data_IF_006545217469
#
_entry.id   IF_006545217469
#
_cell.length_a   1.000
_cell.length_b   1.000
_cell.length_c   1.000
_cell.angle_alpha   90.00
_cell.angle_beta   90.00
_cell.angle_gamma   90.00
#
_symmetry.space_group_name_H-M   'P 1'
#
loop_
_entity.id
_entity.type
_entity.pdbx_description
1 polymer ?
#
# COMPACT_ATOMS: atom_id res chain seq x y z
N UNK A 1 -24.99 -12.01 -2.90
CA UNK A 1 -23.78 -12.22 -3.49
C UNK A 1 -24.19 -11.84 -5.05
N UNK A 2 -23.47 -11.35 -6.36
CA UNK A 2 -23.46 -11.08 -7.66
C UNK A 2 -22.53 -11.64 -8.71
N UNK A 3 -22.68 -11.59 -9.58
CA UNK A 3 -21.41 -11.58 -10.39
C UNK A 3 -21.69 -11.24 -12.08
N UNK A 4 -21.02 -10.95 -12.78
CA UNK A 4 -21.05 -10.22 -14.50
C UNK A 4 -19.70 -11.16 -15.03
N UNK A 5 -20.01 -11.31 -16.27
CA UNK A 5 -19.30 -11.83 -17.09
C UNK A 5 -18.04 -11.32 -17.56
N UNK A 6 -16.99 -11.73 -17.76
CA UNK A 6 -15.28 -10.62 -17.77
C UNK A 6 -15.48 -10.12 -18.89
N UNK A 7 -16.49 -10.61 -20.24
CA UNK A 7 -16.39 -9.69 -21.49
C UNK A 7 -17.50 -8.29 -20.96
N UNK A 8 -18.28 -8.82 -20.21
CA UNK A 8 -18.69 -7.15 -19.53
C UNK A 8 -18.14 -6.38 -18.55
N UNK A 9 -16.87 -6.52 -18.34
CA UNK A 9 -16.37 -5.35 -17.60
C UNK A 9 -16.09 -4.38 -18.43
N UNK A 10 -15.59 -4.05 -19.59
CA UNK A 10 -15.34 -2.72 -20.03
C UNK A 10 -16.78 -1.96 -19.91
N UNK A 11 -18.07 -2.57 -19.92
CA UNK A 11 -19.24 -1.94 -19.34
C UNK A 11 -19.47 -1.43 -18.17
N UNK A 12 -19.13 -2.13 -16.95
CA UNK A 12 -19.27 -2.08 -16.06
C UNK A 12 -18.25 -0.98 -15.89
N UNK A 13 -17.17 -0.86 -16.09
CA UNK A 13 -15.76 0.61 -15.89
C UNK A 13 -15.96 1.87 -16.23
N UNK A 14 -16.91 1.64 -17.65
CA UNK A 14 -17.45 2.93 -18.19
C UNK A 14 -18.60 3.28 -17.59
N UNK A 15 -19.58 2.57 -16.96
CA UNK A 15 -20.37 2.68 -16.11
C UNK A 15 -20.10 3.50 -14.79
N UNK A 16 -19.52 2.88 -13.75
CA UNK A 16 -18.64 3.48 -12.88
C UNK A 16 -17.72 5.17 -13.76
N UNK A 17 -17.20 4.70 -14.18
CA UNK A 17 -16.49 6.03 -14.89
C UNK A 17 -16.74 7.07 -15.10
N UNK A 18 -18.33 6.86 -15.32
CA UNK A 18 -19.41 8.05 -15.81
C UNK A 18 -19.54 8.82 -14.65
N UNK A 19 -19.92 8.51 -13.53
CA UNK A 19 -19.88 9.35 -12.07
C UNK A 19 -18.74 10.02 -11.10
N UNK A 20 -17.73 9.25 -11.22
CA UNK A 20 -16.30 9.21 -10.65
C UNK A 20 -15.46 9.02 -11.17
N UNK A 21 -14.19 9.12 -10.63
CA UNK A 21 -12.98 8.88 -11.10
C UNK A 21 -12.74 6.91 -10.71
N UNK A 22 -12.25 6.57 -11.89
CA UNK A 22 -11.72 5.21 -11.77
C UNK A 22 -10.71 4.43 -12.01
N UNK A 23 -9.61 4.24 -11.11
CA UNK A 23 -8.37 3.54 -11.18
C UNK A 23 -8.11 2.17 -11.22
N UNK A 24 -7.22 1.85 -11.76
CA UNK A 24 -7.21 0.58 -12.40
C UNK A 24 -6.21 0.09 -12.19
N UNK A 25 -5.63 -1.44 -12.30
CA UNK A 25 -3.83 -1.88 -12.58
C UNK A 25 -4.26 -1.78 -14.41
N UNK A 26 -3.36 -0.86 -15.13
CA UNK A 26 -3.25 -0.54 -16.28
C UNK A 26 -1.84 -0.91 -17.16
N UNK A 27 -1.76 -1.56 -17.84
CA UNK A 27 -0.40 -1.78 -18.51
C UNK A 27 0.34 -0.48 -19.47
N UNK A 28 0.97 0.22 -18.85
CA UNK A 28 2.16 1.39 -19.91
C UNK A 28 3.73 0.48 -20.33
N UNK A 29 3.67 0.34 -21.34
CA UNK A 29 5.24 0.00 -21.92
C UNK A 29 5.11 -1.51 -21.47
N UNK A 30 5.92 -1.79 -20.53
CA UNK A 30 5.96 -3.19 -19.47
C UNK A 30 5.87 -3.27 -18.82
N UNK A 31 5.37 -2.28 -17.99
CA UNK A 31 5.01 -1.93 -16.31
C UNK A 31 3.59 -2.01 -16.24
N UNK A 32 2.77 -2.94 -15.07
CA UNK A 32 1.54 -2.31 -14.55
C UNK A 32 1.27 -1.84 -13.58
N UNK A 33 0.73 -0.68 -13.50
CA UNK A 33 0.46 0.56 -11.79
C UNK A 33 -1.07 0.84 -12.05
N UNK A 34 -1.62 0.59 -10.93
CA UNK A 34 -2.86 1.65 -10.95
C UNK A 34 -2.40 3.12 -11.61
N UNK A 35 -4.16 3.30 -12.45
CA UNK A 35 -4.06 4.83 -13.73
C UNK A 35 -5.53 4.79 -13.43
N UNK A 36 -5.92 5.97 -13.77
CA UNK A 36 -7.08 6.77 -14.27
C UNK A 36 -7.06 5.84 -15.62
N UNK A 37 -8.55 5.57 -15.60
CA UNK A 37 -8.95 4.53 -16.42
C UNK A 37 -9.65 5.25 -17.98
N UNK A 38 -9.04 4.65 -19.11
CA UNK A 38 -10.01 5.32 -20.35
C UNK A 38 -10.27 4.08 -21.19
N UNK A 39 -11.01 4.73 -21.85
CA UNK A 39 -11.87 3.31 -22.93
C UNK A 39 -10.31 2.66 -23.80
N UNK A 40 -9.23 3.15 -23.71
CA UNK A 40 -8.23 2.67 -24.47
C UNK A 40 -7.16 2.37 -23.50
N UNK A 41 -7.73 2.12 -22.24
CA UNK A 41 -6.73 1.19 -21.17
C UNK A 41 -6.44 0.18 -21.58
N UNK A 42 -5.46 -0.56 -21.73
CA UNK A 42 -4.88 -1.66 -21.34
C UNK A 42 -5.34 -2.62 -20.17
N UNK A 43 -6.51 -2.81 -19.85
CA UNK A 43 -6.67 -3.08 -18.22
C UNK A 43 -6.30 -4.15 -17.64
N UNK A 44 -5.35 -4.64 -16.69
CA UNK A 44 -4.77 -6.15 -16.32
C UNK A 44 -5.16 -6.40 -14.78
N UNK A 45 -6.48 -6.80 -14.79
CA UNK A 45 -7.05 -7.45 -13.63
C UNK A 45 -6.31 -9.25 -12.79
N UNK A 46 -5.70 -9.42 -13.96
CA UNK A 46 -4.59 -10.50 -13.84
C UNK A 46 -3.13 -10.51 -13.13
N UNK A 47 -2.72 -9.33 -13.20
CA UNK A 47 -1.53 -8.89 -12.37
C UNK A 47 -1.94 -8.86 -11.22
N UNK A 48 -0.99 -9.57 -10.15
CA UNK A 48 -1.41 -10.16 -8.81
C UNK A 48 -0.45 -9.04 -8.34
N UNK A 49 0.71 -8.06 -8.80
CA UNK A 49 1.47 -7.30 -8.01
C UNK A 49 1.80 -6.27 -9.31
N UNK A 50 1.06 -4.57 -8.84
CA UNK A 50 1.67 -3.91 -9.58
C UNK A 50 2.88 -3.54 -8.98
N UNK A 51 3.82 -2.76 -10.26
CA UNK A 51 5.03 -2.56 -9.58
C UNK A 51 5.00 -1.29 -8.48
N UNK A 52 4.15 -0.13 -8.01
CA UNK A 52 3.92 0.31 -7.05
C UNK A 52 2.14 -0.47 -6.40
N UNK A 53 2.30 0.27 -5.05
CA UNK A 53 0.86 -0.26 -4.58
C UNK A 53 -0.34 0.77 -4.72
N UNK A 54 -0.90 0.90 -4.58
CA UNK A 54 -2.17 1.80 -5.53
C UNK A 54 -2.42 2.86 -4.06
N UNK A 55 -1.74 3.34 -3.16
CA UNK A 55 -1.43 3.87 -1.87
C UNK A 55 -1.67 4.94 -2.42
N UNK A 56 -1.23 5.46 -4.11
CA UNK A 56 -0.91 7.20 -3.84
C UNK A 56 -2.44 7.53 -4.76
N UNK A 57 -3.02 6.61 -4.51
CA UNK A 57 -4.61 7.17 -4.99
C UNK A 57 -4.95 7.89 -3.60
N UNK A 58 -4.31 7.81 -2.62
CA UNK A 58 -5.16 7.80 -1.06
C UNK A 58 -3.88 9.18 -0.77
N UNK A 59 -2.66 8.75 -0.98
CA UNK A 59 -1.62 9.54 -0.20
C UNK A 59 -0.67 9.78 -1.45
N UNK A 60 -0.72 10.35 -2.68
CA UNK A 60 -0.09 10.74 -3.64
C UNK A 60 1.63 11.41 -3.44
N UNK A 61 2.38 10.48 -4.70
CA UNK A 61 3.91 10.65 -4.31
C UNK A 61 3.81 12.02 -4.39
N UNK A 62 3.69 12.97 -5.11
CA UNK A 62 3.43 14.72 -4.85
C UNK A 62 2.07 15.39 -4.34
N UNK A 63 2.15 16.35 -3.76
CA UNK A 63 0.98 17.02 -3.23
C UNK A 63 1.07 18.43 -2.87
N UNK A 64 0.53 19.29 -3.91
CA UNK A 64 0.59 20.94 -3.35
C UNK A 64 -0.07 21.05 -2.24
N UNK A 65 0.28 21.65 -1.13
CA UNK A 65 -0.35 22.32 0.33
C UNK A 65 -0.88 23.56 0.23
N UNK A 66 0.16 24.51 -0.48
CA UNK A 66 -0.60 25.90 -0.93
C UNK A 66 0.32 26.82 -1.83
N UNK A 67 -0.18 28.17 -2.14
CA UNK A 67 0.32 28.46 -2.97
C UNK A 67 0.91 29.93 -2.45
N UNK A 68 1.76 30.41 -2.25
CA UNK A 68 2.50 31.68 -1.35
C UNK A 68 2.67 32.68 -2.87
N UNK A 69 1.68 33.62 -3.55
CA UNK A 69 1.93 34.36 -4.20
C UNK A 69 2.60 35.85 -3.71
N UNK A 70 3.87 36.50 -4.49
CA UNK A 70 4.19 37.81 -3.71
C UNK A 70 3.83 39.17 -4.74
N UNK A 71 3.37 39.86 -4.41
CA UNK A 71 2.72 41.23 -5.22
C UNK A 71 2.90 42.51 -4.53
N UNK A 72 4.24 43.12 -5.07
CA UNK A 72 5.25 44.07 -4.56
C UNK A 72 5.57 43.65 -3.20
N UNK A 73 4.61 44.76 -2.44
CA UNK A 73 4.86 44.20 -0.79
C UNK A 73 3.38 43.22 0.01
N UNK A 74 2.70 43.11 -0.72
CA UNK A 74 1.93 42.57 -0.07
C UNK A 74 1.93 40.94 -0.75
N UNK A 75 1.74 40.08 0.36
CA UNK A 75 1.85 38.37 0.41
C UNK A 75 0.44 37.74 0.77
N UNK A 76 0.05 37.10 -0.60
CA UNK A 76 -1.26 36.11 -0.48
C UNK A 76 -0.87 34.70 -0.32
N UNK A 77 -1.64 34.26 0.44
CA UNK A 77 -1.49 32.52 1.02
C UNK A 77 -2.48 32.15 0.29
N UNK A 78 -3.04 31.09 -1.09
CA UNK A 78 -3.85 30.77 -1.13
C UNK A 78 -3.41 28.99 -1.26
N UNK A 79 -4.05 28.36 -0.63
CA UNK A 79 -4.28 26.73 -0.07
C UNK A 79 -4.76 26.17 -1.27
N UNK A 80 -4.51 25.00 -1.29
CA UNK A 80 -4.83 24.14 -2.41
C UNK A 80 -6.50 23.27 -1.92
N UNK A 81 -7.19 23.63 -3.24
CA UNK A 81 -8.53 22.75 -2.78
C UNK A 81 -8.44 21.12 -2.16
N UNK A 82 -8.98 20.90 -1.91
CA UNK A 82 -9.02 19.80 -1.32
C UNK A 82 -9.84 18.73 -2.60
N UNK A 83 -9.30 17.50 -2.70
CA UNK A 83 -9.83 16.93 -3.92
C UNK A 83 -10.96 16.26 -3.11
N UNK A 84 -11.87 16.45 -3.43
CA UNK A 84 -13.85 16.07 -2.81
C UNK A 84 -14.84 15.17 -3.82
N UNK A 85 -13.96 14.88 -5.19
CA UNK A 85 -14.27 14.41 -6.22
C UNK A 85 -14.18 12.62 -5.70
N UNK A 86 -15.63 12.29 -5.64
CA UNK A 86 -15.75 10.60 -5.53
C UNK A 86 -15.09 9.51 -6.75
N UNK A 87 -14.06 8.67 -6.14
CA UNK A 87 -13.35 8.02 -7.01
C UNK A 87 -13.26 6.24 -6.50
N UNK A 88 -13.33 5.41 -7.47
CA UNK A 88 -13.26 3.60 -7.29
C UNK A 88 -11.43 3.30 -7.56
N UNK A 89 -10.96 2.78 -6.60
CA UNK A 89 -9.93 1.97 -7.12
C UNK A 89 -9.95 0.79 -7.26
N UNK A 90 -10.16 -0.30 -7.92
CA UNK A 90 -10.67 -1.29 -8.35
C UNK A 90 -9.24 -2.69 -8.59
N UNK A 91 -9.68 -3.40 -8.03
CA UNK A 91 -9.03 -4.63 -8.03
C UNK A 91 -7.82 -4.34 -6.86
N UNK A 92 -7.61 -4.12 -6.19
CA UNK A 92 -6.90 -3.83 -4.59
C UNK A 92 -6.83 -5.31 -4.30
N UNK A 93 -5.42 -5.64 -4.18
CA UNK A 93 -5.06 -6.65 -3.64
C UNK A 93 -5.26 -6.65 -1.77
N UNK A 94 -5.59 -7.55 -1.09
CA UNK A 94 -5.75 -7.97 0.26
C UNK A 94 -4.73 -7.01 1.05
N UNK A 95 -3.41 -7.05 0.92
CA UNK A 95 -1.98 -6.61 1.49
C UNK A 95 -2.19 -5.06 1.18
N UNK A 96 -2.70 -5.29 -0.29
CA UNK A 96 -2.96 -3.24 -0.51
C UNK A 96 -3.80 -2.54 0.37
N UNK A 97 -4.94 -3.52 0.62
CA UNK A 97 -5.94 -2.81 1.49
C UNK A 97 -5.11 -2.86 2.93
N UNK A 98 -4.74 -3.60 3.20
CA UNK A 98 -4.54 -3.59 5.06
C UNK A 98 -3.08 -2.41 4.86
N UNK A 99 -2.92 -2.67 3.62
CA UNK A 99 -1.62 -0.98 3.83
C UNK A 99 -2.46 0.14 3.96
N UNK A 100 -3.56 0.62 3.48
CA UNK A 100 -4.00 1.92 3.62
C UNK A 100 -4.55 1.57 5.00
N UNK A 101 -5.11 0.68 5.63
CA UNK A 101 -5.49 0.81 7.25
C UNK A 101 -3.96 1.40 7.61
N UNK A 102 -2.99 0.50 7.77
CA UNK A 102 -1.86 1.64 8.19
C UNK A 102 -1.32 2.84 8.36
N UNK A 103 -1.71 3.00 6.66
CA UNK A 103 -2.24 4.72 6.32
C UNK A 103 -2.95 5.37 7.18
N UNK A 104 -3.87 4.87 7.45
CA UNK A 104 -5.27 5.57 8.41
C UNK A 104 -4.83 5.69 9.68
N UNK A 105 -4.05 4.49 10.43
CA UNK A 105 -3.71 4.94 11.55
C UNK A 105 -2.63 5.86 11.53
N UNK A 106 -2.35 6.46 10.80
CA UNK A 106 -1.13 7.00 10.95
C UNK A 106 -1.95 8.97 10.68
N UNK A 107 -2.18 8.88 9.44
CA UNK A 107 -2.55 10.41 8.71
C UNK A 107 -4.22 10.55 9.66
N UNK A 108 -5.23 9.73 9.94
CA UNK A 108 -6.31 9.67 10.95
C UNK A 108 -6.25 10.03 12.52
N UNK A 109 -4.78 9.84 12.96
CA UNK A 109 -4.82 10.42 14.43
C UNK A 109 -4.58 11.62 14.70
N UNK A 110 -4.87 11.77 15.66
CA UNK A 110 -4.88 13.56 16.01
C UNK A 110 -3.15 14.19 16.00
N UNK A 111 -3.03 15.42 15.59
CA UNK A 111 -3.84 15.90 14.43
C UNK A 111 -4.02 15.50 13.11
N UNK A 112 -5.09 15.32 12.11
CA UNK A 112 -5.65 14.49 11.74
C UNK A 112 -5.27 15.07 10.24
N UNK A 113 -4.86 14.70 9.12
CA UNK A 113 -4.34 15.15 7.63
C UNK A 113 -4.86 15.62 6.48
N UNK A 114 -5.83 16.57 6.83
CA UNK A 114 -7.06 16.86 5.92
C UNK A 114 -7.08 16.25 4.62
N UNK A 115 -5.65 16.46 4.29
CA UNK A 115 -5.62 15.90 2.69
C UNK A 115 -6.00 14.46 2.57
N UNK A 116 -5.41 13.58 3.46
CA UNK A 116 -5.23 12.21 3.24
C UNK A 116 -7.00 12.45 3.49
N UNK A 117 -7.38 12.49 4.69
CA UNK A 117 -9.06 12.36 5.48
C UNK A 117 -9.88 12.28 4.29
N UNK A 118 -10.33 13.45 3.59
CA UNK A 118 -10.64 13.80 2.13
C UNK A 118 -10.86 12.80 1.55
N UNK A 119 -9.56 12.19 0.96
CA UNK A 119 -9.68 11.74 -0.27
C UNK A 119 -10.08 10.26 0.48
N UNK A 120 -9.80 9.67 1.89
CA UNK A 120 -10.16 8.48 1.94
C UNK A 120 -11.72 8.43 2.14
N UNK A 121 -12.20 9.85 2.49
CA UNK A 121 -13.36 10.09 2.47
C UNK A 121 -14.89 9.26 1.17
N UNK A 122 -14.17 10.49 0.08
CA UNK A 122 -13.88 10.12 -0.96
C UNK A 122 -13.72 8.85 -1.91
N UNK A 123 -12.54 8.16 -1.77
CA UNK A 123 -12.40 6.92 -2.07
C UNK A 123 -13.34 5.57 -1.77
N UNK A 124 -14.01 4.73 -2.91
CA UNK A 124 -14.38 3.38 -2.57
C UNK A 124 -13.60 2.70 -2.87
N UNK A 125 -13.20 1.72 -2.21
CA UNK A 125 -12.06 0.15 -2.70
C UNK A 125 -12.90 -0.99 -3.26
N UNK A 126 -12.59 -1.32 -4.37
CA UNK A 126 -13.55 -3.02 -4.94
C UNK A 126 -12.17 -3.67 -4.69
N UNK A 127 -11.74 -4.35 -3.79
CA UNK A 127 -10.89 -5.89 -3.76
C UNK A 127 -11.02 -6.73 -4.99
N UNK A 128 -9.82 -7.16 -5.31
CA UNK A 128 -9.73 -8.26 -5.99
C UNK A 128 -8.99 -9.39 -5.27
N UNK A 129 -9.55 -10.45 -4.96
CA UNK A 129 -8.60 -11.80 -3.96
C UNK A 129 -7.52 -12.07 -5.49
N UNK A 130 -6.51 -12.34 -4.39
CA UNK A 130 -5.64 -13.14 -5.05
C UNK A 130 -5.80 -14.30 -5.65
N UNK A 131 -5.33 -14.90 -7.33
CA UNK A 131 -6.23 -15.87 -7.97
C UNK A 131 -4.69 -17.09 -7.73
N UNK A 132 -3.38 -16.57 -8.02
CA UNK A 132 -2.29 -17.15 -8.01
C UNK A 132 -1.43 -16.47 -7.13
N UNK A 133 -1.08 -16.69 -5.66
CA UNK A 133 -0.17 -16.06 -5.10
C UNK A 133 0.91 -16.35 -5.48
N UNK A 134 2.28 -15.31 -5.77
CA UNK A 134 3.82 -15.88 -5.77
C UNK A 134 4.45 -15.92 -4.74
N UNK A 135 5.74 -16.93 -5.17
CA UNK A 135 6.97 -17.04 -3.67
C UNK A 135 6.95 -16.17 -3.39
N UNK A 136 7.26 -14.74 -3.73
CA UNK A 136 7.35 -13.73 -2.99
C UNK A 136 6.61 -13.10 -1.82
N UNK A 137 5.27 -13.71 -1.90
CA UNK A 137 3.93 -13.45 -1.10
C UNK A 137 3.95 -13.89 0.34
N UNK A 138 4.21 -13.48 1.30
CA UNK A 138 3.78 -13.87 2.84
C UNK A 138 2.74 -13.09 3.68
N UNK A 139 1.67 -12.63 3.05
CA UNK A 139 0.82 -11.63 3.37
C UNK A 139 -0.09 -12.82 5.01
N UNK A 140 -0.12 -13.78 4.51
CA UNK A 140 -0.50 -14.84 5.77
C UNK A 140 0.55 -14.82 7.42
N UNK A 141 1.48 -14.67 7.05
CA UNK A 141 2.54 -14.42 8.33
C UNK A 141 2.17 -12.93 9.17
N UNK A 142 1.16 -11.78 8.51
CA UNK A 142 0.83 -10.61 9.13
C UNK A 142 -1.04 -10.94 9.42
N UNK A 143 -1.31 -12.07 9.18
CA UNK A 143 -2.46 -12.72 9.62
C UNK A 143 -3.46 -11.88 8.59
N UNK A 144 -3.04 -11.41 7.10
CA UNK A 144 -3.88 -11.33 6.14
C UNK A 144 -4.03 -12.45 5.32
N UNK A 145 -5.90 -12.28 5.07
CA UNK A 145 -6.16 -13.46 4.27
C UNK A 145 -6.50 -12.72 2.94
N UNK A 146 -5.50 -13.27 1.85
CA UNK A 146 -5.36 -13.22 0.49
C UNK A 146 -6.76 -13.42 -0.52
N UNK A 147 -7.03 -14.46 0.01
CA UNK A 147 -8.49 -15.53 -0.63
C UNK A 147 -9.49 -14.50 -0.19
N UNK A 148 -9.49 -13.78 0.33
CA UNK A 148 -11.34 -13.35 1.40
C UNK A 148 -10.59 -11.67 1.53
N UNK A 149 -10.84 -10.83 0.52
CA UNK A 149 -9.89 -9.78 0.91
C UNK A 149 -11.51 -8.78 2.02
N UNK A 150 -11.24 -8.01 2.24
CA UNK A 150 -12.26 -7.18 3.05
C UNK A 150 -11.97 -5.46 2.58
N UNK A 151 -12.55 -4.95 1.97
CA UNK A 151 -13.18 -3.73 1.49
C UNK A 151 -14.42 -3.35 1.09
N UNK A 152 -14.76 -2.04 0.18
CA UNK A 152 -16.09 -1.57 0.22
C UNK A 152 -16.90 -2.55 -0.30
N UNK A 153 -16.35 -3.18 -1.42
CA UNK A 153 -16.77 -4.29 -2.30
C UNK A 153 -15.49 -5.56 -2.25
N UNK A 154 -16.11 -6.71 -2.12
CA UNK A 154 -14.93 -7.85 -2.65
C UNK A 154 -15.00 -8.69 -3.52
N UNK A 155 -14.47 -8.86 -4.18
CA UNK A 155 -14.93 -9.68 -5.89
C UNK A 155 -13.26 -10.72 -6.14
N UNK A 156 -13.76 -11.67 -6.87
CA UNK A 156 -13.39 -12.72 -7.19
C UNK A 156 -13.28 -13.36 -8.67
N UNK A 157 -12.18 -13.33 -8.87
CA UNK A 157 -12.57 -13.96 -10.78
C UNK A 157 -12.13 -15.60 -10.77
N UNK A 158 -13.33 -16.01 -11.16
CA UNK A 158 -13.38 -17.43 -11.30
C UNK A 158 -13.72 -17.89 -12.65
N UNK A 159 -13.64 -18.83 -13.17
CA UNK A 159 -13.96 -19.12 -14.58
C UNK A 159 -14.59 -18.39 -15.69
N UNK A 160 -13.74 -16.63 -15.70
CA UNK A 160 -14.44 -15.76 -16.53
C UNK A 160 -15.81 -14.85 -16.11
N UNK A 161 -16.02 -15.47 -15.25
CA UNK A 161 -16.86 -14.11 -14.04
C UNK A 161 -16.51 -14.00 -12.69
N UNK A 162 -16.74 -12.37 -12.67
CA UNK A 162 -16.11 -11.71 -11.54
C UNK A 162 -17.49 -11.60 -10.74
N UNK A 163 -17.22 -12.54 -9.55
CA UNK A 163 -18.59 -12.55 -8.58
C UNK A 163 -17.80 -10.95 -7.63
N UNK A 164 -19.11 -10.43 -7.23
CA UNK A 164 -19.17 -9.41 -6.69
C UNK A 164 -19.70 -9.58 -5.08
N UNK A 165 -19.36 -8.78 -4.09
CA UNK A 165 -19.72 -9.15 -2.89
C UNK A 165 -19.53 -7.48 -2.23
N UNK A 166 -20.77 -6.90 -1.74
CA UNK A 166 -20.45 -5.67 -1.32
C UNK A 166 -20.53 -5.81 0.30
N UNK A 167 -19.69 -5.03 0.79
CA UNK A 167 -19.52 -5.12 2.32
C UNK A 167 -19.80 -4.30 3.33
N UNK A 168 -19.82 -2.84 2.59
CA UNK A 168 -19.92 -1.70 2.87
C UNK A 168 -21.27 -1.13 2.48
N UNK A 169 -21.65 0.24 3.02
CA UNK A 169 -22.84 1.35 2.67
C UNK A 169 -22.19 2.14 1.64
N UNK A 170 -20.74 2.12 1.04
CA UNK A 170 -20.29 2.68 0.07
C UNK A 170 -20.06 1.55 -1.18
N UNK A 171 -19.61 0.28 -0.85
CA UNK A 171 -19.83 -0.97 -1.18
C UNK A 171 -21.44 -0.83 -2.02
N UNK A 172 -22.53 -1.10 -1.51
CA UNK A 172 -23.86 -1.08 -1.71
C UNK A 172 -24.14 0.18 -2.57
N UNK A 173 -24.03 1.44 -2.25
CA UNK A 173 -24.06 2.44 -3.21
C UNK A 173 -23.75 1.96 -4.66
N UNK A 174 -22.71 2.05 -4.51
CA UNK A 174 -21.80 1.51 -5.79
C UNK A 174 -22.44 0.34 -6.19
N UNK A 175 -22.82 -1.56 -5.67
CA UNK A 175 -23.44 -2.53 -6.75
C UNK A 175 -25.15 -1.70 -6.99
N UNK A 176 -25.48 -0.93 -6.32
CA UNK A 176 -26.82 -0.29 -6.96
C UNK A 176 -26.72 0.62 -8.16
N UNK A 177 -25.55 1.09 -8.62
CA UNK A 177 -25.44 1.99 -9.28
C UNK A 177 -24.62 1.28 -10.79
N UNK A 178 -24.58 0.35 -10.50
CA UNK A 178 -24.40 -0.80 -11.76
C UNK A 178 -24.75 -2.04 -11.97
N UNK A 179 -26.07 -2.39 -11.08
CA UNK A 179 -27.17 -3.47 -10.41
C UNK A 179 -27.70 -3.97 -11.82
N UNK A 180 -28.01 -2.77 -13.17
CA UNK A 180 -28.28 -3.44 -14.32
C UNK A 180 -27.68 -4.80 -14.88
N UNK A 181 -26.18 -4.24 -14.72
CA UNK A 181 -25.28 -5.55 -15.26
C UNK A 181 -24.43 -6.72 -14.50
N UNK A 182 -25.17 -6.58 -12.96
CA UNK A 182 -25.00 -7.59 -12.28
C UNK A 182 -26.50 -8.97 -12.03
N UNK A 183 -25.86 -10.14 -12.19
CA UNK A 183 -27.13 -10.54 -12.12
C UNK A 183 -26.58 -11.51 -10.50
N UNK A 184 -27.55 -12.11 -9.95
CA UNK A 184 -27.40 -13.23 -8.68
C UNK A 184 -26.51 -13.99 -8.91
N UNK A 185 -25.58 -14.72 -7.91
CA UNK A 185 -25.08 -15.79 -7.59
C UNK A 185 -25.08 -16.40 -6.28
N UNK A 186 -24.74 -17.32 -6.14
CA UNK A 186 -24.68 -17.81 -5.08
C UNK A 186 -22.91 -17.95 -4.79
N UNK A 187 -22.32 -18.51 -3.33
CA UNK A 187 -21.73 -18.57 -2.61
C UNK A 187 -20.44 -19.64 -2.84
N UNK A 188 -20.77 -20.73 -3.62
CA UNK A 188 -20.54 -21.94 -3.26
C UNK A 188 -19.11 -21.96 -3.99
N UNK A 189 -19.18 -21.48 -5.37
CA UNK A 189 -17.79 -21.31 -6.02
C UNK A 189 -16.58 -20.18 -5.49
N UNK A 190 -17.31 -19.65 -4.76
CA UNK A 190 -16.46 -18.67 -4.19
C UNK A 190 -15.92 -19.20 -2.98
N UNK A 191 -16.33 -20.28 -1.79
CA UNK A 191 -15.82 -20.60 -0.96
C UNK A 191 -14.86 -22.07 -1.48
N UNK A 192 -15.25 -22.45 -2.54
CA UNK A 192 -14.50 -23.43 -3.34
C UNK A 192 -13.26 -22.26 -3.38
N UNK A 193 -13.30 -21.39 -4.31
CA UNK A 193 -11.63 -20.42 -4.88
C UNK A 193 -11.17 -19.90 -3.44
N UNK A 194 -11.69 -19.40 -2.46
CA UNK A 194 -10.68 -18.88 -1.33
C UNK A 194 -10.26 -20.47 -0.52
N UNK A 195 -10.58 -21.52 -0.88
CA UNK A 195 -10.05 -22.61 0.03
C UNK A 195 -9.03 -23.11 -0.87
N UNK A 196 -9.07 -23.26 -2.21
CA UNK A 196 -7.77 -23.38 -3.16
C UNK A 196 -6.74 -21.99 -3.03
N UNK A 197 -6.73 -21.15 -2.89
CA UNK A 197 -5.79 -19.63 -2.57
C UNK A 197 -5.41 -19.99 -1.18
N UNK A 198 -5.93 -20.42 -0.87
CA UNK A 198 -5.25 -20.90 1.11
C UNK A 198 -4.65 -22.36 0.58
N UNK A 199 -4.47 -23.31 -0.07
CA UNK A 199 -3.88 -24.26 -0.43
C UNK A 199 -2.85 -24.27 -0.59
N UNK A 200 -2.54 -23.02 -1.93
CA UNK A 200 -1.52 -22.40 -2.55
C UNK A 200 -0.70 -21.66 -1.65
N UNK A 201 -1.28 -20.90 -1.14
CA UNK A 201 -0.58 -20.16 0.45
C UNK A 201 0.65 -20.76 1.20
N UNK A 202 -0.25 -21.69 1.98
CA UNK A 202 0.00 -22.39 2.71
C UNK A 202 1.82 -23.12 2.08
N UNK A 203 1.91 -23.22 0.98
CA UNK A 203 2.89 -24.10 0.39
C UNK A 203 4.04 -22.81 -0.12
N UNK A 204 3.83 -21.34 -0.23
CA UNK A 204 5.00 -20.75 -0.16
C UNK A 204 5.85 -20.42 0.54
N UNK A 205 7.44 -20.15 -0.09
CA UNK A 205 8.32 -20.52 0.91
C UNK A 205 8.42 -19.68 2.10
N UNK A 206 7.55 -18.16 2.02
CA UNK A 206 7.54 -17.48 3.19
C UNK A 206 6.32 -17.50 4.14
N UNK A 207 5.75 -18.57 4.03
CA UNK A 207 4.75 -18.63 5.20
C UNK A 207 4.64 -19.02 5.99
N UNK A 208 5.60 -19.45 6.47
CA UNK A 208 5.99 -20.03 7.91
C UNK A 208 7.07 -19.04 8.61
N UNK A 209 7.45 -17.51 8.67
CA UNK A 209 7.97 -17.34 8.73
C UNK A 209 7.75 -17.25 10.25
N UNK A 210 8.43 -16.93 11.18
CA UNK A 210 8.04 -16.89 12.78
C UNK A 210 8.48 -14.72 13.11
N UNK A 211 7.83 -14.80 13.50
CA UNK A 211 7.88 -13.64 14.19
C UNK A 211 7.51 -12.88 15.72
N UNK A 212 8.27 -14.12 16.01
CA UNK A 212 8.31 -14.60 17.69
C UNK A 212 9.46 -13.44 17.68
N UNK A 213 9.46 -12.44 19.26
CA UNK A 213 10.95 -11.74 19.30
C UNK A 213 9.88 -10.05 18.89
N UNK A 214 9.30 -10.41 17.76
CA UNK A 214 8.85 -8.83 17.00
C UNK A 214 7.81 -8.14 17.49
N UNK A 215 7.51 -6.98 17.38
CA UNK A 215 6.64 -6.54 18.23
C UNK A 215 6.19 -5.88 19.45
N UNK A 216 7.58 -6.41 20.30
CA UNK A 216 7.34 -6.13 21.51
C UNK A 216 8.33 -5.02 22.28
N UNK A 217 7.51 -4.62 23.63
CA UNK A 217 8.33 -3.72 24.33
C UNK A 217 9.75 -3.53 24.39
N UNK A 218 9.96 -4.95 24.61
CA UNK A 218 11.23 -5.09 25.16
C UNK A 218 11.74 -5.48 24.05
N UNK A 219 12.48 -4.61 23.41
CA UNK A 219 13.54 -4.57 22.04
C UNK A 219 14.62 -4.07 22.04
N UNK A 220 15.58 -3.62 22.96
CA UNK A 220 16.89 -3.37 23.39
C UNK A 220 18.04 -4.24 22.56
N UNK A 221 17.57 -5.62 23.09
CA UNK A 221 18.39 -6.37 22.68
C UNK A 221 18.68 -6.32 21.18
N UNK A 222 17.35 -6.66 20.49
CA UNK A 222 17.25 -6.26 19.33
C UNK A 222 18.26 -5.52 18.15
N UNK A 223 17.32 -4.14 18.81
CA UNK A 223 17.79 -2.69 18.63
C UNK A 223 19.87 -3.07 18.52
N UNK A 224 20.21 -3.44 19.73
CA UNK A 224 21.75 -3.42 19.74
C UNK A 224 22.43 -4.32 19.50
N UNK A 225 21.66 -5.36 18.48
CA UNK A 225 21.99 -6.59 18.09
C UNK A 225 23.09 -6.63 16.69
N UNK A 226 24.65 -7.23 16.90
CA UNK A 226 25.84 -7.12 15.85
C UNK A 226 24.98 -7.55 14.71
N UNK A 227 24.17 -7.94 14.70
CA UNK A 227 23.67 -8.88 13.36
C UNK A 227 23.60 -7.73 12.20
N UNK A 228 22.90 -6.47 12.72
CA UNK A 228 22.51 -5.30 12.31
C UNK A 228 23.84 -4.80 10.97
N UNK A 229 25.06 -5.26 12.27
CA UNK A 229 26.60 -4.67 11.37
C UNK A 229 27.01 -5.40 9.50
N UNK A 230 26.15 -6.77 9.69
CA UNK A 230 26.47 -7.55 8.71
C UNK A 230 25.48 -7.29 7.25
N UNK A 231 24.05 -7.25 8.31
CA UNK A 231 22.79 -7.45 7.43
C UNK A 231 23.14 -5.97 6.60
N UNK A 232 23.33 -4.76 6.65
CA UNK A 232 23.42 -3.70 6.34
C UNK A 232 24.10 -3.25 4.92
N UNK A 233 25.20 -4.10 4.93
CA UNK A 233 26.66 -3.91 3.89
C UNK A 233 25.63 -3.92 2.78
N UNK A 234 25.44 -5.37 2.27
CA UNK A 234 24.94 -5.71 0.79
C UNK A 234 24.06 -4.15 0.34
N UNK A 235 23.63 -3.21 1.23
CA UNK A 235 22.29 -2.53 0.63
C UNK A 235 23.10 -1.28 0.14
N UNK A 236 22.32 -0.92 -0.97
CA UNK A 236 22.63 0.25 -1.40
C UNK A 236 22.15 1.44 -1.21
N UNK A 237 21.74 1.55 -0.29
CA UNK A 237 20.68 2.84 0.02
C UNK A 237 19.96 3.20 -0.39
N UNK A 238 19.03 2.85 -1.71
CA UNK A 238 18.59 3.07 -2.96
C UNK A 238 16.96 3.67 -2.57
N UNK A 239 16.49 3.12 -1.55
CA UNK A 239 15.56 3.55 -1.30
C UNK A 239 14.15 2.61 -2.02
N UNK A 240 14.37 2.29 -3.24
CA UNK A 240 13.23 1.12 -3.57
C UNK A 240 12.60 0.56 -2.69
N UNK A 241 12.80 -0.28 -1.84
CA UNK A 241 11.87 -1.24 -0.92
C UNK A 241 10.76 0.03 -0.06
N UNK A 242 11.19 1.50 -0.04
CA UNK A 242 10.02 2.35 0.75
C UNK A 242 9.08 2.95 -0.61
N UNK A 243 9.60 3.09 -1.73
CA UNK A 243 9.06 3.60 -2.25
C UNK A 243 7.80 2.24 -3.08
N UNK A 244 8.00 0.87 -3.32
CA UNK A 244 7.11 0.12 -3.95
C UNK A 244 6.04 -0.05 -2.74
N UNK A 245 6.43 0.23 -1.60
CA UNK A 245 5.97 -0.64 -0.44
C UNK A 245 4.30 0.35 0.29
N UNK A 246 3.46 -0.49 0.20
CA UNK A 246 2.18 0.09 0.42
C UNK A 246 1.98 0.47 1.35
N UNK A 247 2.73 0.50 2.86
CA UNK A 247 2.50 1.03 4.50
C UNK A 247 4.03 2.22 4.62
N UNK A 248 4.97 2.37 3.97
CA UNK A 248 5.60 3.38 4.02
C UNK A 248 5.22 4.84 3.52
N UNK A 249 4.98 5.65 4.69
CA UNK A 249 4.22 7.15 5.15
C UNK A 249 5.40 7.75 4.94
N UNK A 250 6.56 7.81 5.03
CA UNK A 250 8.07 8.95 5.15
C UNK A 250 7.78 9.86 3.94
N UNK A 251 7.39 11.08 3.85
CA UNK A 251 7.17 12.39 2.95
C UNK A 251 8.40 13.57 4.00
N UNK A 252 8.72 14.34 2.44
CA UNK A 252 9.00 15.62 3.31
C UNK A 252 8.36 16.62 2.45
N UNK A 253 8.61 17.96 3.10
CA UNK A 253 8.02 19.02 2.64
C UNK A 253 8.79 20.11 2.30
N UNK A 254 8.38 20.73 0.69
CA UNK A 254 9.63 21.67 0.29
C UNK A 254 8.97 22.65 -0.15
N UNK A 255 10.15 23.69 -0.41
CA UNK A 255 9.53 24.86 -1.50
C UNK A 255 9.54 24.63 -2.53
N UNK A 256 9.16 25.18 -3.73
CA UNK A 256 9.46 25.81 -5.28
C UNK A 256 9.44 26.62 -5.36
N UNK A 257 10.47 27.59 -5.74
CA UNK A 257 10.51 29.34 -6.78
C UNK A 257 9.69 28.76 -8.10
N UNK A 258 8.35 29.10 -8.48
CA UNK A 258 7.91 29.26 -9.93
C UNK A 258 8.33 30.86 -10.31
N UNK A 259 8.94 31.55 -9.72
CA UNK A 259 9.65 32.75 -10.07
C UNK A 259 8.56 34.19 -10.23
N UNK A 260 7.65 33.33 -10.10
CA UNK A 260 5.90 34.15 -9.66
C UNK A 260 5.50 33.96 -8.17
N UNK A 261 6.13 33.26 -7.24
CA UNK A 261 5.71 32.76 -6.13
C UNK A 261 6.07 31.32 -5.61
N UNK A 262 5.93 30.85 -4.68
CA UNK A 262 6.72 29.66 -3.81
C UNK A 262 5.63 28.93 -3.69
N UNK A 263 5.63 27.60 -4.28
CA UNK A 263 4.39 26.45 -4.18
C UNK A 263 5.21 25.57 -2.75
N UNK A 264 4.58 25.51 -1.83
CA UNK A 264 4.29 24.51 -0.84
C UNK A 264 3.95 23.13 -1.02
N UNK A 265 4.14 22.08 -1.68
CA UNK A 265 4.41 20.41 -1.43
C UNK A 265 4.49 20.19 -0.31
N UNK A 266 4.33 18.91 -0.66
CA UNK A 266 4.78 17.25 -0.01
C UNK A 266 5.18 16.49 -0.90
N UNK A 267 5.81 15.32 -1.06
CA UNK A 267 6.61 14.58 -1.62
C UNK A 267 6.88 12.99 -0.92
N UNK A 268 6.93 11.87 -1.17
CA UNK A 268 7.19 11.17 -0.50
C UNK A 268 8.58 11.39 -0.48
N UNK A 269 9.47 10.56 0.61
CA UNK A 269 10.51 10.58 0.84
C UNK A 269 10.93 9.03 1.89
N UNK A 270 11.88 8.52 1.79
CA UNK A 270 12.65 7.35 1.92
C UNK A 270 13.36 7.80 3.34
N UNK A 271 12.92 6.61 4.48
CA UNK A 271 14.18 6.64 5.72
C UNK A 271 15.28 6.39 6.01
N UNK A 272 15.73 5.39 4.23
CA UNK A 272 16.86 5.02 3.62
C UNK A 272 17.76 6.65 3.48
N UNK A 273 17.29 7.34 3.06
CA UNK A 273 18.07 8.27 2.88
C UNK A 273 19.04 9.37 4.12
N UNK A 274 19.99 9.83 3.78
CA UNK A 274 20.59 10.49 5.18
C UNK A 274 19.68 12.21 5.33
N UNK A 275 19.30 12.68 4.14
CA UNK A 275 18.59 13.46 4.18
C UNK A 275 17.31 14.12 4.91
N UNK A 276 16.61 12.43 5.28
CA UNK A 276 15.14 12.24 5.53
C UNK A 276 15.30 12.75 7.41
N UNK A 277 16.21 12.87 7.78
CA UNK A 277 16.66 13.01 9.55
C UNK A 277 17.15 13.72 9.69
N UNK A 278 17.97 14.75 8.75
CA UNK A 278 18.69 15.89 8.74
C UNK A 278 17.72 17.57 9.55
N UNK A 279 18.02 17.71 10.70
CA UNK A 279 18.00 18.65 11.34
C UNK A 279 19.05 20.06 11.56
N UNK A 280 18.45 21.27 11.57
CA UNK A 280 19.46 22.56 11.79
C UNK A 280 20.86 22.12 12.47
N UNK A 281 20.86 21.13 13.41
CA UNK A 281 21.99 20.87 14.08
C UNK A 281 22.76 19.62 14.54
N UNK A 282 22.08 18.74 13.45
CA UNK A 282 22.56 17.38 12.91
C UNK A 282 21.67 16.45 12.92
N UNK A 283 21.89 15.16 12.78
CA UNK A 283 20.97 14.28 11.79
C UNK A 283 21.69 12.68 12.71
N UNK A 284 19.76 12.82 13.57
CA UNK A 284 20.36 11.34 14.64
C UNK A 284 20.82 10.36 13.67
N UNK A 285 20.49 9.90 12.63
CA UNK A 285 20.78 8.65 11.82
C UNK A 285 21.94 8.75 10.98
N UNK A 286 23.33 8.93 11.48
CA UNK A 286 24.49 9.53 10.58
C UNK A 286 25.08 8.80 10.06
N UNK A 287 25.00 6.68 10.08
CA UNK A 287 25.26 5.83 9.31
C UNK A 287 24.56 5.19 8.53
N UNK A 288 24.65 4.63 7.47
CA UNK A 288 23.73 3.52 6.88
C UNK A 288 22.97 2.42 7.16
N UNK A 289 23.90 1.94 7.97
CA UNK A 289 23.20 1.05 9.59
C UNK A 289 22.20 1.36 10.02
N UNK A 290 22.09 2.59 11.02
CA UNK A 290 20.93 3.45 11.39
C UNK A 290 19.93 3.10 10.90
N UNK A 291 20.40 4.07 9.56
CA UNK A 291 19.26 3.83 8.70
C UNK A 291 18.15 2.67 8.34
N UNK A 292 19.34 1.82 7.80
CA UNK A 292 18.84 0.48 7.06
C UNK A 292 17.86 -0.44 8.83
N UNK A 293 18.55 -0.13 9.92
CA UNK A 293 17.82 -0.94 11.11
C UNK A 293 16.35 -0.05 11.30
N UNK A 294 16.63 1.24 11.18
CA UNK A 294 15.04 2.04 11.35
C UNK A 294 14.44 1.53 10.17
N UNK A 295 14.28 1.50 9.36
CA UNK A 295 13.34 0.78 8.03
C UNK A 295 12.81 -0.65 8.84
N UNK A 296 13.20 -1.76 9.36
CA UNK A 296 12.87 -2.96 9.58
C UNK A 296 12.34 -2.78 11.23
N UNK A 297 13.03 -1.88 12.21
CA UNK A 297 12.66 -1.80 13.68
C UNK A 297 11.53 -0.88 13.37
N UNK A 298 10.79 0.04 12.76
CA UNK A 298 9.81 0.58 12.76
C UNK A 298 8.58 -0.16 11.87
N UNK A 299 8.79 -1.29 11.16
CA UNK A 299 7.61 -2.10 10.61
C UNK A 299 7.61 -3.34 11.77
N UNK A 300 8.80 -3.75 12.21
CA UNK A 300 8.35 -4.87 12.88
C UNK A 300 8.62 -4.41 14.79
N UNK A 301 8.63 -3.41 14.81
CA UNK A 301 8.85 -3.31 16.47
C UNK A 301 8.03 -1.91 16.75
N UNK A 302 8.38 -0.67 16.41
CA UNK A 302 7.75 0.68 16.68
C UNK A 302 6.30 0.76 16.61
N UNK A 303 5.79 0.39 15.20
CA UNK A 303 4.86 0.89 14.63
C UNK A 303 3.81 -0.15 15.63
N UNK A 304 3.78 -1.88 15.24
CA UNK A 304 3.13 -2.50 16.32
C UNK A 304 3.00 -2.62 17.84
N UNK A 305 4.16 -1.85 18.02
CA UNK A 305 3.86 -1.21 19.97
C UNK A 305 3.08 -0.38 20.16
N UNK A 306 3.47 0.94 19.28
CA UNK A 306 1.98 2.17 18.91
C UNK A 306 0.86 1.39 18.52
N UNK A 307 0.60 0.42 17.89
CA UNK A 307 -0.75 0.18 17.29
C UNK A 307 -1.56 -0.96 17.42
N UNK A 308 -1.53 -1.29 18.79
CA UNK A 308 -2.23 -2.60 19.23
C UNK A 308 -1.82 -3.99 18.69
N UNK A 309 -0.30 -3.88 18.24
CA UNK A 309 0.27 -5.31 17.95
C UNK A 309 0.36 -5.29 16.58
N UNK A 310 -0.68 -4.74 15.39
CA UNK A 310 -0.45 -4.39 13.86
C UNK A 310 0.89 -4.19 13.85
N UNK A 311 1.11 -5.18 12.81
CA UNK A 311 2.61 -5.11 12.12
C UNK A 311 2.51 -3.53 10.75
N UNK A 312 3.38 -2.53 10.60
CA UNK A 312 3.19 -2.31 9.24
C UNK A 312 4.23 -2.91 8.30
N UNK A 313 4.00 -3.88 8.35
CA UNK A 313 4.50 -5.19 6.81
C UNK A 313 3.07 -5.80 6.49
N UNK A 314 3.04 -5.81 5.38
CA UNK A 314 1.97 -6.44 5.10
C UNK A 314 1.90 -7.87 4.39
N UNK A 315 3.34 -8.13 4.38
CA UNK A 315 4.34 -9.57 3.26
C UNK A 315 3.37 -9.66 1.86
N UNK A 316 3.24 -8.27 1.33
CA UNK A 316 3.31 -8.14 -0.48
C UNK A 316 4.50 -8.85 -1.13
N UNK A 317 5.33 -8.70 -0.69
CA UNK A 317 6.80 -9.04 -2.08
C UNK A 317 7.45 -8.40 -2.31
N UNK A 318 6.63 -6.85 -2.70
CA UNK A 318 7.62 -6.12 -3.78
C UNK A 318 8.83 -5.80 -3.34
N UNK A 319 9.17 -5.05 -2.11
CA UNK A 319 10.58 -5.02 -1.84
C UNK A 319 11.00 -6.44 -1.51
N UNK A 320 10.75 -7.42 -2.20
CA UNK A 320 11.73 -8.72 -2.12
C UNK A 320 12.25 -9.44 -3.33
N UNK A 321 11.10 -8.50 -4.52
CA UNK A 321 11.62 -8.41 -6.05
C UNK A 321 12.03 -7.55 -6.09
N UNK A 322 12.23 -6.45 -5.78
CA UNK A 322 12.53 -5.29 -6.50
C UNK A 322 13.60 -5.01 -6.17
N UNK A 323 14.45 -5.92 -4.60
CA UNK A 323 15.61 -5.57 -4.23
C UNK A 323 16.88 -6.05 -5.14
N UNK A 324 17.76 -4.87 -5.48
CA UNK A 324 18.50 -5.07 -6.62
C UNK A 324 19.99 -6.06 -5.66
N UNK A 325 19.68 -5.51 -4.55
CA UNK A 325 20.87 -6.57 -3.56
C UNK A 325 20.06 -8.00 -2.76
N UNK A 326 18.99 -8.06 -2.86
CA UNK A 326 18.53 -9.06 -2.66
C UNK A 326 18.67 -8.90 -1.12
N UNK A 327 18.09 -8.16 -0.34
CA UNK A 327 18.66 -7.69 0.93
C UNK A 327 17.05 -7.22 0.91
N UNK A 328 16.07 -8.08 1.73
CA UNK A 328 14.76 -7.45 1.95
C UNK A 328 14.71 -8.08 3.54
N UNK A 329 13.14 -7.32 3.96
CA UNK A 329 12.55 -8.09 5.34
C UNK A 329 12.56 -9.44 5.82
N UNK A 330 12.78 -10.28 4.69
CA UNK A 330 12.30 -11.55 4.80
C UNK A 330 13.75 -12.04 5.64
N UNK A 331 14.96 -11.36 4.77
CA UNK A 331 16.48 -12.02 5.25
C UNK A 331 16.70 -11.26 6.20
N UNK A 332 16.57 -10.65 7.08
CA UNK A 332 16.44 -9.36 8.43
C UNK A 332 15.03 -10.60 9.25
N UNK A 333 14.23 -11.05 9.06
CA UNK A 333 13.43 -11.81 9.85
C UNK A 333 14.38 -13.01 10.29
N UNK A 334 14.55 -14.06 8.93
CA UNK A 334 15.22 -14.87 9.31
C UNK A 334 16.76 -15.39 10.10
N UNK A 335 17.59 -13.69 9.89
CA UNK A 335 18.24 -13.48 10.52
C UNK A 335 18.29 -13.26 11.94
N UNK A 336 17.30 -13.34 12.92
CA UNK A 336 17.25 -12.91 13.98
C UNK A 336 16.46 -14.18 14.37
N UNK A 337 15.61 -15.30 13.56
CA UNK A 337 15.33 -16.37 14.04
C UNK A 337 16.44 -17.65 14.21
N UNK A 338 17.56 -17.36 13.97
CA UNK A 338 18.85 -18.33 14.00
C UNK A 338 19.64 -17.55 15.07
N UNK A 339 19.40 -16.82 15.85
CA UNK A 339 19.96 -16.15 16.90
C UNK A 339 19.28 -16.97 18.18
N UNK A 340 17.82 -17.17 18.07
CA UNK A 340 17.14 -17.61 19.08
C UNK A 340 17.26 -19.44 18.90
N UNK A 341 18.27 -19.80 18.63
CA UNK A 341 18.38 -21.03 18.69
C UNK A 341 19.75 -21.52 19.43
N UNK A 342 20.63 -20.40 19.38
CA UNK A 342 21.65 -20.66 20.55
C UNK A 342 21.19 -20.28 22.14
N UNK A 343 20.43 -20.43 22.28
CA UNK A 343 20.17 -20.72 24.29
C UNK A 343 19.98 -21.59 24.80
#
# INVERSE_FOLDING_TARGET
MYKIAAENLQALFQKIAADQDLYLPVKVSDQVNFRAWSQDAEVCLDTLKTVKSPKDAFFPQSENLYTCKKEEKNISIEPQALQEKNFVVFGMKACDIQGVKVLDNVFLSDPIDTFYAVRRNHGTIVALACHEPEESCFCKVFGIDCADPVADVATWMIEGELYWKPLTEKGEALTKAVAELLNDADEAKVEEEKAAIRAIVEKLPYSNLSLEGWGQEDYMDRFNSPVWEELYKPCLACGTCTFVCPTCQCYDIKDYDTGHGVQRYRCWDSCMYSDFTMMAHGNNRNSQMQRFRQRFMHKLVYYPVNNNGMFSCVGCGRCVEKCPSSLNIVKVIKAFENQGGEK
#
